data_IF_017626444514
#
_entry.id   IF_017626444514
#
_cell.length_a   1.000
_cell.length_b   1.000
_cell.length_c   1.000
_cell.angle_alpha   90.00
_cell.angle_beta   90.00
_cell.angle_gamma   90.00
#
_symmetry.space_group_name_H-M   'P 1'
#
loop_
_entity.id
_entity.type
_entity.pdbx_description
1 polymer ?
#
# COMPACT_ATOMS: atom_id res chain seq x y z
N UNK A 1 -3.56 -5.55 -13.85
CA UNK A 1 -1.81 -4.83 -12.65
C UNK A 1 -1.00 -4.02 -13.70
N UNK A 2 -0.57 -3.19 -13.01
CA UNK A 2 0.75 -2.84 -13.71
C UNK A 2 1.30 -1.87 -12.89
N UNK A 3 2.63 -1.66 -13.39
CA UNK A 3 4.12 -1.79 -12.93
C UNK A 3 4.45 -0.06 -13.06
N UNK A 4 5.28 0.32 -12.02
CA UNK A 4 6.38 1.85 -12.16
C UNK A 4 7.36 1.29 -11.13
N UNK A 5 8.47 1.51 -12.05
CA UNK A 5 9.65 1.51 -11.43
C UNK A 5 9.87 2.95 -10.81
N UNK A 6 10.68 3.38 -9.51
CA UNK A 6 10.14 4.94 -8.89
C UNK A 6 11.30 5.38 -8.78
N UNK A 7 11.54 6.47 -9.28
CA UNK A 7 12.60 7.91 -9.69
C UNK A 7 13.76 7.62 -8.49
N UNK A 8 15.00 6.92 -9.31
CA UNK A 8 16.18 6.93 -8.57
C UNK A 8 16.74 8.13 -8.32
N UNK A 9 16.36 9.52 -8.72
CA UNK A 9 17.02 10.64 -8.29
C UNK A 9 16.11 11.26 -6.89
N UNK A 10 15.11 10.59 -6.66
CA UNK A 10 14.28 11.45 -5.49
C UNK A 10 15.03 11.65 -3.93
N UNK A 11 15.38 12.60 -3.48
CA UNK A 11 15.85 12.83 -2.68
C UNK A 11 14.91 12.59 -1.15
N UNK A 12 15.27 11.77 -0.30
CA UNK A 12 14.59 11.40 0.91
C UNK A 12 14.53 12.75 1.56
N UNK A 13 12.77 13.29 1.89
CA UNK A 13 13.11 14.28 3.16
C UNK A 13 11.93 13.64 4.21
N UNK A 14 11.60 12.28 4.80
CA UNK A 14 10.87 11.72 5.62
C UNK A 14 11.60 10.89 6.08
N UNK A 15 11.48 10.52 7.72
CA UNK A 15 11.88 10.15 8.29
C UNK A 15 10.95 8.90 8.49
N UNK A 16 9.57 9.25 8.48
CA UNK A 16 8.25 7.83 8.10
C UNK A 16 8.32 7.62 6.63
N UNK A 17 8.66 6.41 6.60
CA UNK A 17 9.04 5.37 5.10
C UNK A 17 7.55 5.24 4.61
N UNK A 18 6.20 5.75 4.99
CA UNK A 18 5.34 5.29 4.65
C UNK A 18 4.98 6.56 4.10
N UNK A 19 5.11 7.78 4.42
CA UNK A 19 5.04 9.68 3.81
C UNK A 19 6.31 9.28 2.46
N UNK A 20 7.36 8.86 2.79
CA UNK A 20 8.68 8.67 1.90
C UNK A 20 8.04 8.15 1.07
N UNK A 21 7.38 7.12 0.92
CA UNK A 21 7.01 5.84 -0.52
C UNK A 21 6.33 6.58 -0.98
N UNK A 22 4.89 7.57 -0.30
CA UNK A 22 3.88 8.20 -0.64
C UNK A 22 4.26 9.51 -1.75
N UNK A 23 5.52 10.18 -1.47
CA UNK A 23 5.98 10.83 -2.13
C UNK A 23 7.05 10.01 -3.18
N UNK A 24 7.51 9.66 -2.93
CA UNK A 24 8.14 8.76 -4.02
C UNK A 24 7.27 8.27 -4.73
N UNK A 25 6.77 7.29 -4.99
CA UNK A 25 5.44 7.25 -5.80
C UNK A 25 4.34 8.34 -6.73
N UNK A 26 4.42 9.57 -5.58
CA UNK A 26 3.85 10.77 -6.66
C UNK A 26 4.32 11.35 -7.33
N UNK A 27 5.99 11.57 -7.11
CA UNK A 27 6.69 11.83 -7.66
C UNK A 27 7.50 10.74 -8.73
N UNK A 28 7.41 10.20 -9.15
CA UNK A 28 7.43 8.89 -10.26
C UNK A 28 6.82 8.72 -10.64
N UNK A 29 4.96 8.97 -10.85
CA UNK A 29 4.06 9.74 -11.42
C UNK A 29 4.34 10.69 -12.61
N UNK A 30 4.09 11.31 -11.76
CA UNK A 30 3.84 12.97 -12.09
C UNK A 30 5.16 14.11 -12.40
N UNK A 31 6.03 13.46 -12.06
CA UNK A 31 7.20 14.26 -11.52
C UNK A 31 7.29 15.43 -10.61
N UNK A 32 6.38 15.29 -9.99
CA UNK A 32 5.90 16.94 -9.21
C UNK A 32 6.13 16.54 -7.53
N UNK A 33 7.07 16.73 -7.08
CA UNK A 33 7.86 17.04 -5.44
C UNK A 33 6.53 18.32 -5.05
N UNK A 34 6.15 17.62 -3.92
CA UNK A 34 5.16 18.04 -2.89
C UNK A 34 6.11 18.14 -1.66
N UNK A 35 6.27 19.44 -0.90
CA UNK A 35 6.46 19.58 0.42
C UNK A 35 5.91 18.90 1.60
N UNK A 36 6.47 18.85 2.42
CA UNK A 36 6.10 18.22 3.44
C UNK A 36 4.79 18.63 4.19
N UNK A 37 4.38 20.10 4.88
CA UNK A 37 3.67 20.92 5.06
C UNK A 37 2.28 20.84 3.96
N UNK A 38 2.70 20.17 2.65
CA UNK A 38 1.43 20.28 1.93
C UNK A 38 0.92 18.81 1.78
N UNK A 39 1.15 17.79 2.36
CA UNK A 39 1.04 16.49 2.28
C UNK A 39 0.12 16.24 2.91
N UNK A 40 -1.35 16.05 2.43
CA UNK A 40 -2.84 16.15 3.05
C UNK A 40 -3.35 14.96 2.28
N UNK A 41 -4.02 14.23 3.34
CA UNK A 41 -4.32 12.47 2.27
C UNK A 41 -5.84 13.35 1.89
N UNK A 42 -5.70 13.21 0.54
CA UNK A 42 -7.08 13.36 -0.68
C UNK A 42 -8.35 12.69 0.17
N UNK A 43 -8.83 13.09 0.59
CA UNK A 43 -10.08 12.54 1.38
C UNK A 43 -10.68 11.30 1.19
N UNK A 44 -9.83 10.77 2.01
CA UNK A 44 -10.05 8.92 2.34
C UNK A 44 -9.37 8.26 1.37
N UNK A 45 -7.74 8.81 0.49
CA UNK A 45 -6.82 8.00 -0.07
C UNK A 45 -5.76 8.59 0.22
N UNK A 46 -4.45 7.82 0.45
CA UNK A 46 -3.09 8.33 0.02
C UNK A 46 -2.72 9.80 -0.73
N UNK A 47 -3.04 8.85 -2.23
CA UNK A 47 -2.84 10.23 -3.05
C UNK A 47 -3.72 9.80 -4.50
N UNK A 48 -4.85 11.30 -4.84
CA UNK A 48 -5.58 10.96 -5.96
C UNK A 48 -6.63 9.69 -5.81
N UNK A 49 -6.53 8.60 -6.65
CA UNK A 49 -7.27 7.51 -6.73
C UNK A 49 -6.52 6.46 -5.50
N UNK A 50 -5.10 7.03 -5.01
CA UNK A 50 -4.23 5.75 -4.56
C UNK A 50 -4.32 5.32 -3.42
N UNK A 51 -4.55 4.14 -2.86
CA UNK A 51 -3.93 3.45 -1.45
C UNK A 51 -2.77 3.06 -1.49
N UNK A 52 -1.72 3.43 -1.21
CA UNK A 52 -0.42 3.13 -1.29
C UNK A 52 0.08 1.85 0.15
N UNK A 53 0.48 0.66 0.34
CA UNK A 53 1.27 0.26 0.77
C UNK A 53 2.57 -0.90 0.59
N UNK A 54 3.39 -1.01 1.89
CA UNK A 54 4.61 -1.55 1.18
C UNK A 54 4.73 -3.04 2.63
N UNK A 55 5.99 -3.29 1.59
CA UNK A 55 6.23 -4.81 2.80
C UNK A 55 5.75 -4.15 4.16
N UNK A 56 5.77 -5.00 5.31
CA UNK A 56 4.97 -5.03 6.35
C UNK A 56 3.98 -4.05 7.08
N UNK A 57 2.89 -3.57 5.85
CA UNK A 57 2.25 -2.17 5.95
C UNK A 57 0.81 -3.35 6.96
N UNK A 58 0.09 -2.74 7.67
CA UNK A 58 -0.78 -3.54 8.52
C UNK A 58 -2.24 -2.77 7.12
N UNK A 59 -2.90 -3.74 7.04
CA UNK A 59 -4.21 -3.48 5.90
C UNK A 59 -4.88 -4.11 7.14
N UNK A 60 -5.82 -2.76 7.70
CA UNK A 60 -6.82 -2.73 8.65
C UNK A 60 -7.99 -3.42 7.78
N UNK A 61 -8.75 -3.76 8.56
CA UNK A 61 -9.66 -3.82 9.71
C UNK A 61 -10.70 -5.43 9.52
N UNK A 62 -10.19 -6.26 10.08
CA UNK A 62 -11.27 -7.72 10.50
C UNK A 62 -11.11 -8.15 9.67
N UNK A 63 -12.29 -9.27 9.59
CA UNK A 63 -12.36 -10.19 8.87
C UNK A 63 -13.12 -10.25 7.37
N UNK A 64 -13.58 -9.01 7.56
CA UNK A 64 -14.42 -8.52 6.21
C UNK A 64 -13.93 -7.77 5.27
N UNK A 65 -12.26 -7.99 4.70
CA UNK A 65 -11.67 -7.20 4.19
C UNK A 65 -12.10 -6.87 3.17
N UNK A 66 -13.26 -7.96 2.07
CA UNK A 66 -13.24 -7.44 0.70
C UNK A 66 -14.54 -6.45 1.39
N UNK A 67 -14.97 -6.30 1.98
CA UNK A 67 -16.14 -5.67 2.49
C UNK A 67 -15.81 -4.14 2.84
N UNK A 68 -14.71 -3.94 3.49
CA UNK A 68 -14.49 -2.86 4.22
C UNK A 68 -13.18 -2.12 3.04
N UNK A 69 -13.28 -2.80 1.97
CA UNK A 69 -12.35 -1.92 0.59
C UNK A 69 -13.35 -1.87 -0.56
N UNK A 70 -14.47 -2.48 -0.28
CA UNK A 70 -15.71 -1.93 -1.08
C UNK A 70 -16.07 -0.58 -0.81
N UNK A 71 -15.97 -0.39 0.07
CA UNK A 71 -16.23 1.57 0.74
C UNK A 71 -15.13 2.34 0.58
N UNK A 72 -14.27 1.68 0.39
CA UNK A 72 -12.93 2.60 0.43
C UNK A 72 -13.07 3.49 -0.72
N UNK A 73 -12.69 4.69 -0.45
CA UNK A 73 -12.76 6.00 -1.72
C UNK A 73 -11.42 5.39 -2.71
N UNK A 74 -10.07 4.81 -2.31
CA UNK A 74 -9.49 4.35 -3.19
C UNK A 74 -10.00 3.54 -4.67
N UNK A 75 -9.50 3.62 -5.59
CA UNK A 75 -9.99 3.00 -7.11
C UNK A 75 -8.59 1.55 -6.88
N UNK A 76 -7.89 2.49 -6.84
CA UNK A 76 -6.16 1.60 -7.39
C UNK A 76 -5.43 1.57 -6.03
N UNK A 77 -4.83 0.15 -5.89
CA UNK A 77 -4.18 -0.12 -4.53
C UNK A 77 -2.95 -0.38 -5.11
N UNK A 78 -1.96 0.40 -4.65
CA UNK A 78 -0.34 0.16 -4.50
C UNK A 78 0.36 -0.40 -4.00
N UNK A 79 0.86 -1.60 -4.24
CA UNK A 79 1.83 -2.37 -3.45
C UNK A 79 3.69 -2.36 -3.83
N UNK A 80 4.07 -1.45 -2.91
CA UNK A 80 5.90 -0.87 -3.26
C UNK A 80 6.70 -1.49 -2.74
N UNK A 81 7.75 -2.54 -3.16
CA UNK A 81 8.96 -3.45 -3.14
C UNK A 81 9.43 -2.48 -2.82
N UNK A 82 10.73 -3.78 -1.59
CA UNK A 82 12.02 -3.18 -1.23
C UNK A 82 12.96 -2.90 -2.27
N UNK A 83 12.62 -3.15 -3.67
CA UNK A 83 13.59 -2.54 -4.79
C UNK A 83 12.55 -1.61 -5.71
N UNK A 84 11.56 -0.62 -4.69
CA UNK A 84 11.17 0.23 -5.27
C UNK A 84 10.33 0.08 -6.66
N UNK A 85 9.78 -1.10 -6.54
CA UNK A 85 8.73 -0.96 -8.16
C UNK A 85 7.57 -1.26 -7.30
N UNK A 86 6.62 -0.01 -7.72
CA UNK A 86 5.13 0.03 -7.40
C UNK A 86 4.22 -0.74 -8.49
N UNK A 87 3.49 -1.98 -8.20
CA UNK A 87 2.43 -2.35 -8.52
C UNK A 87 1.06 -2.39 -8.30
N UNK A 88 0.85 -1.57 -9.14
CA UNK A 88 -0.72 -1.05 -9.10
C UNK A 88 -1.87 -1.86 -9.26
N UNK A 89 -2.71 -2.24 -8.78
CA UNK A 89 -4.11 -2.98 -8.64
C UNK A 89 -5.00 -2.57 -8.51
N UNK A 90 -6.56 -2.98 -8.96
CA UNK A 90 -7.98 -2.85 -8.85
C UNK A 90 -7.87 -3.27 -7.71
N UNK A 91 -9.13 -2.95 -7.26
CA UNK A 91 -9.86 -3.55 -5.38
C UNK A 91 -9.60 -5.14 -5.62
N UNK A 92 -10.38 -5.92 -6.55
CA UNK A 92 -10.14 -6.91 -7.36
C UNK A 92 -9.19 -7.94 -6.89
N UNK A 93 -7.59 -7.29 -7.56
CA UNK A 93 -6.80 -7.56 -7.92
C UNK A 93 -6.21 -7.70 -5.70
N UNK A 94 -6.11 -6.59 -5.42
CA UNK A 94 -6.10 -6.24 -4.42
C UNK A 94 -6.73 -7.23 -3.54
N UNK A 95 -7.37 -7.32 -3.24
CA UNK A 95 -8.47 -8.52 -2.64
C UNK A 95 -7.99 -10.04 -2.90
N UNK A 96 -7.46 -10.14 -3.72
CA UNK A 96 -6.95 -12.01 -4.24
C UNK A 96 -5.01 -11.60 -3.45
N UNK A 97 -4.54 -10.57 -3.81
CA UNK A 97 -3.29 -10.46 -3.32
C UNK A 97 -3.15 -10.28 -1.70
N UNK A 98 -4.49 -10.27 -0.74
CA UNK A 98 -4.10 -9.89 0.54
C UNK A 98 -4.75 -11.20 0.74
N UNK A 99 -5.48 -11.94 0.20
CA UNK A 99 -6.04 -13.32 0.41
C UNK A 99 -4.87 -14.26 0.32
N UNK A 100 -4.16 -14.04 -0.47
CA UNK A 100 -3.18 -15.02 -0.69
C UNK A 100 -1.72 -14.97 -0.12
N UNK A 101 -1.56 -13.44 0.50
CA UNK A 101 -0.66 -13.29 1.25
C UNK A 101 -0.72 -12.62 2.44
N UNK A 102 -2.08 -12.16 2.92
CA UNK A 102 -2.55 -11.47 4.34
C UNK A 102 -2.61 -12.96 5.32
N UNK A 103 -2.09 -12.86 6.29
CA UNK A 103 -2.32 -12.79 7.51
C UNK A 103 -3.64 -12.36 8.47
N UNK A 104 -4.26 -12.74 9.29
CA UNK A 104 -5.35 -12.39 9.86
C UNK A 104 -4.73 -12.41 11.87
N UNK A 105 -4.48 -11.36 12.33
CA UNK A 105 -4.04 -11.04 13.63
C UNK A 105 -5.18 -10.69 14.60
N UNK A 106 -4.78 -10.71 15.84
CA UNK A 106 -5.84 -10.35 16.91
C UNK A 106 -4.80 -9.88 17.49
N UNK A 107 -5.30 -8.31 17.51
CA UNK A 107 -4.37 -6.95 18.64
C UNK A 107 -5.45 -7.03 19.50
N UNK A 108 -4.21 -7.40 20.95
CA UNK A 108 -4.30 -7.14 22.32
C UNK A 108 -4.66 -5.58 22.64
N UNK A 109 -5.70 -5.21 23.19
CA UNK A 109 -6.36 -3.89 23.82
C UNK A 109 -6.77 -4.15 24.85
N UNK A 110 -6.63 -3.08 25.86
CA UNK A 110 -7.09 -2.50 26.67
C UNK A 110 -8.49 -2.66 27.09
N UNK A 111 -9.14 -2.25 26.20
CA UNK A 111 -11.20 -2.64 25.44
C UNK A 111 -11.46 -3.90 24.70
N UNK A 112 -10.75 -4.75 24.93
CA UNK A 112 -10.72 -5.73 24.06
C UNK A 112 -10.08 -5.47 22.42
N UNK A 113 -10.07 -6.96 22.03
CA UNK A 113 -8.80 -6.97 20.98
C UNK A 113 -9.79 -6.71 19.80
N UNK A 114 -8.69 -6.30 18.44
CA UNK A 114 -9.54 -6.13 17.07
C UNK A 114 -8.70 -7.00 16.18
N UNK A 115 -9.00 -7.27 14.84
CA UNK A 115 -8.37 -8.00 14.14
C UNK A 115 -8.01 -7.15 13.05
N UNK A 116 -6.13 -7.48 12.53
CA UNK A 116 -6.16 -6.78 11.51
C UNK A 116 -5.70 -7.93 10.85
N UNK A 117 -5.19 -7.20 9.27
CA UNK A 117 -4.86 -8.22 8.38
C UNK A 117 -3.34 -7.37 8.00
N UNK A 118 -2.49 -8.50 7.89
CA UNK A 118 -0.88 -8.28 7.77
C UNK A 118 -0.46 -8.72 6.47
N UNK A 119 0.35 -7.88 5.72
CA UNK A 119 0.93 -8.82 4.81
C UNK A 119 2.41 -9.49 4.52
N UNK A 120 2.45 -9.17 5.97
CA UNK A 120 4.10 -9.60 6.79
C UNK A 120 5.53 -9.00 5.86
N UNK A 121 6.59 -9.81 5.95
CA UNK A 121 7.41 -9.29 5.30
C UNK A 121 7.38 -9.84 3.49
N UNK A 122 7.90 -9.39 2.84
CA UNK A 122 7.81 -9.44 1.44
C UNK A 122 9.29 -11.05 1.23
N UNK A 123 8.83 -11.60 0.44
CA UNK A 123 9.07 -13.19 0.16
C UNK A 123 9.20 -12.95 -1.23
N UNK A 124 10.01 -13.90 -1.53
CA UNK A 124 10.61 -14.55 -3.43
C UNK A 124 8.79 -14.79 -3.87
N UNK A 125 8.38 -15.84 -3.14
CA UNK A 125 6.77 -16.13 -3.36
C UNK A 125 6.13 -15.11 -3.72
N UNK A 126 6.27 -13.81 -3.04
CA UNK A 126 4.86 -12.96 -3.14
C UNK A 126 5.50 -12.43 -4.59
N UNK A 127 6.58 -11.78 -4.57
CA UNK A 127 7.37 -11.23 -5.94
C UNK A 127 6.84 -11.95 -7.12
N UNK A 128 6.89 -12.96 -6.90
CA UNK A 128 6.92 -14.24 -8.24
C UNK A 128 5.54 -14.03 -8.63
N UNK A 129 4.27 -14.04 -7.76
CA UNK A 129 2.84 -13.94 -8.06
C UNK A 129 2.66 -12.75 -8.28
N UNK A 130 2.95 -11.48 -7.70
CA UNK A 130 3.31 -9.92 -8.37
C UNK A 130 3.47 -10.03 -10.14
N UNK A 131 4.37 -10.00 -10.29
CA UNK A 131 5.37 -10.78 -11.72
C UNK A 131 4.70 -11.54 -12.87
N UNK A 132 4.18 -12.35 -11.95
CA UNK A 132 3.02 -13.69 -12.90
C UNK A 132 2.10 -12.64 -13.55
N UNK A 133 1.37 -11.76 -12.48
CA UNK A 133 0.05 -11.09 -12.96
C UNK A 133 0.77 -9.29 -13.53
N UNK A 134 1.76 -8.84 -13.43
CA UNK A 134 1.83 -7.47 -13.96
C UNK A 134 1.91 -7.84 -15.55
#
# INVERSE_FOLDING_TARGET
MTTLTLAKDFTREYKNNGQHLEQLFRYSLTGERVKADNIKADKGTDFAQYSIKSARATICKGRDLAKHLATDKATEFVYITKTEIAYIMSKAEYIEFVAEFGTVTRESQKNGGYEKTRLGHETRVLIEWLEQRA
#
